data_IF_108744255163
#
_entry.id   IF_108744255163
#
_cell.length_a   1.000
_cell.length_b   1.000
_cell.length_c   1.000
_cell.angle_alpha   90.00
_cell.angle_beta   90.00
_cell.angle_gamma   90.00
#
_symmetry.space_group_name_H-M   'P 1'
#
loop_
_entity.id
_entity.type
_entity.pdbx_description
1 polymer ?
#
# COMPACT_ATOMS: atom_id res chain seq x y z
N UNK A 1 -5.24 7.55 16.82
CA UNK A 1 -5.86 6.43 16.11
C UNK A 1 -5.40 4.95 15.67
N UNK A 2 -5.56 4.19 15.23
CA UNK A 2 -5.60 3.02 15.80
C UNK A 2 -5.49 2.76 13.68
N UNK A 3 -4.41 1.83 13.17
CA UNK A 3 -3.91 1.29 12.12
C UNK A 3 -4.59 0.17 11.73
N UNK A 4 -4.95 -0.31 11.36
CA UNK A 4 -5.36 -2.57 11.13
C UNK A 4 -5.08 -2.16 9.23
N UNK A 5 -4.33 -3.10 9.03
CA UNK A 5 -3.86 -3.50 7.50
C UNK A 5 -4.12 -5.06 7.75
N UNK A 6 -4.59 -5.22 6.37
CA UNK A 6 -5.29 -6.35 5.65
C UNK A 6 -4.70 -6.76 4.39
N UNK A 7 -4.37 -8.07 4.14
CA UNK A 7 -4.12 -8.55 3.22
C UNK A 7 -4.50 -10.05 2.91
N UNK A 8 -4.49 -10.88 1.76
CA UNK A 8 -4.75 -11.93 1.67
C UNK A 8 -3.70 -13.09 2.03
N UNK A 9 -1.94 -12.68 2.11
CA UNK A 9 -1.11 -13.18 2.73
C UNK A 9 -0.64 -12.82 3.79
N UNK A 10 -1.56 -11.79 4.71
CA UNK A 10 -1.30 -11.20 5.96
C UNK A 10 -1.72 -9.66 6.27
N UNK A 11 -1.03 -9.21 7.48
CA UNK A 11 -1.27 -7.86 7.50
C UNK A 11 -0.55 -7.23 8.92
N UNK A 12 -0.57 -6.03 8.99
CA UNK A 12 0.01 -5.58 10.68
C UNK A 12 -0.72 -4.74 11.25
N UNK A 13 -0.87 -4.58 12.17
CA UNK A 13 -1.81 -3.64 13.47
C UNK A 13 -0.70 -2.90 14.22
N UNK A 14 -1.24 -1.39 13.79
CA UNK A 14 -0.46 -0.77 14.76
C UNK A 14 -1.52 0.55 15.95
N UNK A 15 -0.98 0.44 17.43
CA UNK A 15 -1.78 1.38 17.89
C UNK A 15 -1.30 2.90 18.37
N UNK A 16 -1.82 3.68 19.01
CA UNK A 16 -1.09 4.77 18.93
C UNK A 16 -0.37 5.43 17.79
N UNK A 17 -1.09 5.19 16.96
CA UNK A 17 -0.80 6.14 15.65
C UNK A 17 -1.19 7.67 15.86
N UNK A 18 -0.18 8.53 15.60
CA UNK A 18 -0.21 10.23 15.16
C UNK A 18 -0.87 10.27 13.95
N UNK A 19 -0.33 9.62 12.75
CA UNK A 19 -0.05 10.06 11.64
C UNK A 19 -0.43 8.83 10.73
N UNK A 20 -1.08 8.84 9.21
CA UNK A 20 -0.66 8.08 8.12
C UNK A 20 -0.66 8.29 6.95
N UNK A 21 -0.24 8.46 6.06
CA UNK A 21 0.03 8.72 4.34
C UNK A 21 -0.26 7.93 3.48
N UNK A 22 -1.00 7.64 2.60
CA UNK A 22 -0.99 6.76 1.46
C UNK A 22 -1.67 7.54 -0.08
N UNK A 23 -1.49 6.81 -0.92
CA UNK A 23 -1.87 7.07 -2.04
C UNK A 23 -3.24 6.62 -2.56
N UNK A 24 -4.16 7.68 -2.95
CA UNK A 24 -5.60 7.42 -3.28
C UNK A 24 -5.37 7.58 -4.62
N UNK A 25 -6.62 7.03 -5.19
CA UNK A 25 -6.97 7.18 -6.60
C UNK A 25 -7.16 8.62 -6.85
N UNK A 26 -7.15 9.76 -6.14
CA UNK A 26 -7.85 10.98 -6.43
C UNK A 26 -6.57 11.73 -5.73
N UNK A 27 -5.40 11.12 -5.43
CA UNK A 27 -4.43 11.56 -4.86
C UNK A 27 -3.69 11.32 -3.82
N UNK A 28 -2.39 11.97 -3.12
CA UNK A 28 -1.78 11.50 -1.48
C UNK A 28 -3.05 12.27 -0.79
N UNK A 29 -3.74 11.11 0.58
CA UNK A 29 -4.02 12.07 1.72
C UNK A 29 -3.32 11.76 3.18
N UNK A 30 -3.50 12.81 4.01
CA UNK A 30 -2.82 12.68 5.50
C UNK A 30 -3.71 12.36 6.15
N UNK A 31 -4.24 11.25 6.63
CA UNK A 31 -4.72 10.99 8.50
C UNK A 31 -4.63 11.17 9.69
N UNK A 32 -4.78 12.04 10.48
CA UNK A 32 -4.53 12.03 11.36
C UNK A 32 -5.61 11.65 12.80
N UNK A 33 -5.22 11.88 13.87
CA UNK A 33 -6.46 11.47 14.71
C UNK A 33 -7.50 12.26 14.55
N UNK A 34 -8.68 11.88 14.66
CA UNK A 34 -10.08 12.68 14.71
C UNK A 34 -10.80 12.75 13.35
N UNK A 35 -9.75 12.15 12.29
CA UNK A 35 -10.36 12.43 11.02
C UNK A 35 -11.51 12.24 10.91
N UNK A 36 -12.21 12.93 9.87
CA UNK A 36 -13.95 12.19 9.45
C UNK A 36 -13.81 10.74 9.01
N UNK A 37 -14.75 10.37 9.07
CA UNK A 37 -14.84 9.15 8.64
C UNK A 37 -14.79 8.81 7.36
N UNK A 38 -14.64 8.15 6.21
CA UNK A 38 -14.11 8.17 5.07
C UNK A 38 -14.14 6.72 4.73
N UNK A 39 -14.98 6.49 3.40
CA UNK A 39 -13.93 5.50 2.37
C UNK A 39 -13.68 6.17 1.22
N UNK A 40 -12.43 4.90 0.63
CA UNK A 40 -11.56 5.87 -0.43
C UNK A 40 -11.11 4.07 -1.46
N UNK A 41 -10.88 4.15 -2.82
CA UNK A 41 -9.88 3.79 -3.23
C UNK A 41 -8.36 4.14 -3.27
N UNK A 42 -7.52 3.07 -2.87
CA UNK A 42 -6.34 3.34 -2.63
C UNK A 42 -5.38 2.47 -3.52
N UNK A 43 -4.18 3.45 -4.21
CA UNK A 43 -3.69 2.71 -5.62
C UNK A 43 -1.92 2.55 -5.00
N UNK A 44 -1.41 1.39 -5.57
CA UNK A 44 -0.28 1.08 -4.66
C UNK A 44 0.65 1.88 -4.88
N UNK A 45 1.37 2.31 -3.53
CA UNK A 45 2.53 3.02 -3.21
C UNK A 45 2.77 3.31 -1.76
N UNK A 46 3.24 4.14 -0.99
CA UNK A 46 4.44 4.45 0.14
C UNK A 46 3.10 4.69 1.00
N UNK A 47 3.30 4.06 2.02
CA UNK A 47 2.31 4.32 3.41
C UNK A 47 3.24 4.61 4.21
N UNK A 48 3.23 6.01 5.02
CA UNK A 48 4.19 6.64 5.73
C UNK A 48 2.82 6.42 7.39
N UNK A 49 3.81 5.90 8.37
CA UNK A 49 3.16 5.39 9.67
C UNK A 49 3.45 6.04 10.39
N UNK A 50 3.21 7.17 11.85
CA UNK A 50 4.30 7.93 12.51
C UNK A 50 3.35 7.83 13.87
N UNK A 51 4.10 7.40 14.56
CA UNK A 51 3.73 6.87 16.68
C UNK A 51 4.69 7.85 17.37
N UNK A 52 4.45 7.66 18.36
CA UNK A 52 5.13 8.13 19.42
C UNK A 52 6.55 6.62 19.67
N UNK A 53 6.39 6.13 19.40
CA UNK A 53 7.75 5.26 18.86
C UNK A 53 8.62 5.55 17.42
N UNK A 54 7.79 5.94 17.00
CA UNK A 54 8.80 6.26 15.34
C UNK A 54 8.01 6.28 14.12
N UNK A 55 8.70 6.65 13.36
CA UNK A 55 8.37 6.14 11.63
C UNK A 55 8.27 5.06 11.22
N UNK A 56 7.15 4.49 10.20
CA UNK A 56 7.16 2.96 9.43
C UNK A 56 6.91 3.43 8.67
N UNK A 57 7.59 2.92 7.17
CA UNK A 57 7.63 3.42 5.88
C UNK A 57 7.27 1.62 5.46
N UNK A 58 6.13 1.42 5.04
CA UNK A 58 5.60 0.50 4.16
C UNK A 58 5.11 0.60 2.97
N UNK A 59 5.06 -0.82 1.98
CA UNK A 59 4.06 -0.65 0.55
C UNK A 59 2.83 -0.90 0.88
N UNK A 60 1.74 -1.02 0.01
CA UNK A 60 0.47 -1.44 -0.17
C UNK A 60 0.68 -1.31 -1.49
N UNK A 61 -0.43 -2.61 -2.09
CA UNK A 61 -0.81 -2.49 -3.38
C UNK A 61 -2.59 -2.08 -3.21
N UNK A 62 -2.96 -2.12 -4.41
CA UNK A 62 -4.48 -1.60 -4.43
C UNK A 62 -5.58 -1.96 -3.67
N UNK A 63 -6.28 -1.14 -3.23
CA UNK A 63 -7.54 -1.81 -2.41
C UNK A 63 -8.50 -0.52 -2.22
N UNK A 64 -8.57 -0.76 -1.17
CA UNK A 64 -9.86 0.52 0.03
C UNK A 64 -8.95 0.56 1.50
N UNK A 65 -9.26 1.87 1.34
CA UNK A 65 -9.26 2.62 3.01
C UNK A 65 -10.57 2.73 3.20
N UNK A 66 -10.99 2.89 4.78
CA UNK A 66 -12.18 2.80 5.65
C UNK A 66 -11.48 3.54 6.84
N UNK A 67 -12.00 4.68 6.72
CA UNK A 67 -11.77 5.67 8.69
C UNK A 67 -13.05 5.95 9.08
N UNK A 68 -13.39 4.72 10.53
CA UNK A 68 -14.49 4.91 11.35
C UNK A 68 -13.92 4.75 12.62
N UNK A 69 -14.73 5.64 13.29
CA UNK A 69 -14.61 5.96 14.43
C UNK A 69 -12.98 5.77 15.06
N UNK A 70 -12.21 6.65 14.95
CA UNK A 70 -10.69 6.98 14.68
C UNK A 70 -10.00 5.85 14.84
N UNK A 71 -10.34 4.66 13.76
CA UNK A 71 -9.97 3.14 13.19
C UNK A 71 -9.80 3.61 11.87
N UNK A 72 -8.54 3.21 11.13
CA UNK A 72 -7.99 3.05 9.75
C UNK A 72 -7.41 1.66 9.46
N UNK A 73 -8.83 1.37 8.59
CA UNK A 73 -8.37 0.33 8.02
C UNK A 73 -8.37 0.11 6.75
N UNK A 74 -7.22 -0.39 6.16
CA UNK A 74 -6.76 -0.51 4.95
C UNK A 74 -6.78 -1.95 4.12
N UNK A 75 -7.55 -2.53 3.64
CA UNK A 75 -7.63 -3.68 3.32
C UNK A 75 -7.41 -3.72 1.76
N UNK A 76 -5.97 -4.30 1.25
CA UNK A 76 -4.96 -3.93 0.31
C UNK A 76 -4.81 -5.79 -0.47
N UNK A 77 -4.70 -5.99 -1.70
CA UNK A 77 -4.18 -6.84 -2.32
C UNK A 77 -2.76 -7.07 -1.86
N UNK A 78 -1.75 -6.66 -1.42
CA UNK A 78 -0.40 -6.90 -1.20
C UNK A 78 0.25 -5.84 0.15
N UNK A 79 1.30 -5.75 0.95
CA UNK A 79 1.35 -5.11 1.58
C UNK A 79 2.67 -5.71 2.63
N UNK A 80 3.80 -4.84 2.77
CA UNK A 80 4.96 -5.28 3.11
C UNK A 80 5.49 -3.79 3.92
N UNK A 81 6.20 -3.84 5.25
CA UNK A 81 6.46 -3.23 6.35
C UNK A 81 8.31 -3.21 6.26
N UNK A 82 8.78 -4.12 4.93
CA UNK A 82 9.96 -4.02 4.73
C UNK A 82 10.21 -3.61 3.12
N UNK A 83 9.88 -3.02 2.91
CA UNK A 83 10.02 -2.24 0.96
C UNK A 83 11.39 -2.76 0.43
N UNK A 84 12.32 -2.57 1.27
CA UNK A 84 13.95 -3.04 0.76
C UNK A 84 13.88 -4.55 0.41
N UNK A 85 13.50 -5.36 1.25
CA UNK A 85 13.49 -7.05 1.06
C UNK A 85 12.63 -7.15 -0.24
N UNK A 86 11.34 -6.29 -0.45
CA UNK A 86 10.73 -6.55 -1.98
C UNK A 86 11.59 -6.08 -2.86
N UNK A 87 11.98 -5.61 -2.82
CA UNK A 87 12.33 -4.28 -3.86
C UNK A 87 13.61 -4.84 -4.67
N UNK A 88 13.45 -5.95 -5.61
CA UNK A 88 14.11 -7.18 -6.14
C UNK A 88 14.21 -6.74 -7.41
N UNK A 89 15.42 -5.98 -8.19
CA UNK A 89 15.01 -5.38 -9.77
C UNK A 89 15.00 -6.53 -10.82
N UNK A 90 15.22 -7.59 -10.45
CA UNK A 90 15.66 -8.94 -11.40
C UNK A 90 13.51 -9.53 -11.18
N UNK A 91 13.07 -9.45 -10.19
CA UNK A 91 11.69 -9.21 -10.45
C UNK A 91 10.78 -8.70 -11.23
N UNK A 92 11.87 -6.88 -10.86
CA UNK A 92 11.18 -6.07 -11.71
C UNK A 92 11.06 -6.21 -13.25
N UNK A 93 12.16 -6.51 -13.77
CA UNK A 93 12.03 -6.76 -15.38
C UNK A 93 11.54 -8.08 -15.85
N UNK A 94 11.52 -8.90 -15.05
CA UNK A 94 10.47 -10.54 -15.32
C UNK A 94 9.32 -9.45 -15.55
N UNK A 95 8.76 -9.03 -14.57
CA UNK A 95 7.23 -8.49 -14.74
C UNK A 95 7.38 -7.64 -15.73
N UNK A 96 8.08 -6.88 -16.34
CA UNK A 96 7.81 -5.80 -17.40
C UNK A 96 8.45 -6.57 -18.79
N UNK A 97 8.79 -7.48 -18.97
CA UNK A 97 9.47 -8.87 -20.33
C UNK A 97 7.85 -9.72 -20.47
N UNK A 98 7.13 -9.89 -18.81
CA UNK A 98 6.09 -10.83 -18.99
C UNK A 98 4.38 -9.89 -19.27
N UNK A 99 5.26 -8.49 -19.33
CA UNK A 99 3.96 -7.37 -19.44
C UNK A 99 3.74 -7.46 -21.54
N UNK A 100 5.09 -7.08 -22.09
CA UNK A 100 5.36 -7.59 -23.23
C UNK A 100 4.52 -8.16 -23.83
N UNK A 101 4.37 -9.21 -23.11
CA UNK A 101 4.06 -10.93 -23.62
C UNK A 101 2.55 -10.87 -23.22
N UNK A 102 2.00 -10.62 -22.53
CA UNK A 102 0.80 -10.84 -21.93
C UNK A 102 -0.59 -11.20 -22.53
N UNK A 103 -0.74 -12.05 -22.84
CA UNK A 103 -2.15 -12.70 -23.37
C UNK A 103 -3.47 -11.99 -22.88
N UNK A 104 -3.90 -10.99 -23.78
CA UNK A 104 -4.80 -10.58 -23.18
C UNK A 104 -5.14 -9.19 -21.83
N UNK A 105 -6.51 -8.77 -22.28
CA UNK A 105 -6.21 -7.55 -20.76
C UNK A 105 -6.19 -7.80 -19.65
N UNK A 106 -6.74 -9.11 -19.35
CA UNK A 106 -7.16 -9.40 -17.82
C UNK A 106 -5.39 -9.72 -17.18
N UNK A 107 -4.51 -10.40 -18.00
CA UNK A 107 -3.49 -10.61 -17.70
C UNK A 107 -2.51 -9.36 -17.64
N UNK A 108 -2.47 -8.36 -18.32
CA UNK A 108 -1.90 -7.50 -18.50
C UNK A 108 -2.35 -6.28 -17.04
N UNK A 109 -3.26 -6.34 -16.70
CA UNK A 109 -3.95 -5.78 -15.24
C UNK A 109 -3.49 -6.30 -14.17
N UNK A 110 -3.07 -7.33 -14.44
CA UNK A 110 -2.67 -8.42 -13.33
C UNK A 110 -1.17 -7.51 -12.97
N UNK A 111 -0.75 -8.03 -14.09
CA UNK A 111 0.93 -7.93 -14.30
C UNK A 111 1.59 -6.26 -13.60
N UNK A 112 0.00 -5.35 -14.21
CA UNK A 112 0.24 -3.58 -14.08
C UNK A 112 0.56 -3.83 -12.32
N UNK A 113 -0.69 -4.25 -11.93
CA UNK A 113 -0.96 -4.39 -10.41
C UNK A 113 0.54 -4.61 -9.72
N UNK A 114 0.67 -5.57 -9.80
CA UNK A 114 2.28 -6.19 -9.58
C UNK A 114 3.32 -5.11 -9.69
N UNK A 115 3.52 -4.60 -11.51
CA UNK A 115 4.54 -4.18 -11.31
C UNK A 115 4.94 -2.69 -10.61
N UNK A 116 3.78 -1.82 -10.43
CA UNK A 116 3.05 -0.57 -9.55
C UNK A 116 4.07 -1.22 -7.83
N UNK A 117 3.28 -2.36 -7.82
CA UNK A 117 3.86 -2.85 -6.25
C UNK A 117 5.21 -2.39 -6.06
N UNK A 118 5.80 -3.57 -6.89
CA UNK A 118 7.32 -3.55 -6.61
C UNK A 118 8.14 -2.41 -6.68
N UNK A 119 7.82 -1.52 -8.07
CA UNK A 119 8.36 -0.44 -8.14
C UNK A 119 8.34 0.61 -6.72
N UNK A 120 6.97 0.70 -6.35
CA UNK A 120 6.91 1.44 -4.75
C UNK A 120 7.60 0.95 -4.27
N UNK A 121 8.04 -0.52 -4.17
CA UNK A 121 9.00 -1.09 -2.90
C UNK A 121 10.13 -0.11 -3.31
N UNK A 122 10.71 -0.53 -4.61
CA UNK A 122 12.49 0.29 -4.62
C UNK A 122 12.24 1.51 -4.68
N UNK A 123 11.24 2.32 -4.24
CA UNK A 123 11.00 4.04 -4.79
C UNK A 123 11.43 4.14 -3.41
N UNK A 124 10.99 3.56 -2.25
CA UNK A 124 10.86 3.28 -0.92
C UNK A 124 11.90 2.69 -0.04
N UNK A 125 13.06 2.23 -1.01
CA UNK A 125 14.03 1.86 -0.50
C UNK A 125 14.91 2.36 -0.57
#
# INVERSE_FOLDING_TARGET
>A
MQLRITSPVGGDAYDDVTYVSLWTSEGQIGVLPGHADLIATVVAGVVEIRSAVGTVRGVCGSGFLRIEHDVLYLAVEQWTADPAAMADPQRLAQIEAALAEAPGEATRSKLERERAFVQACRDAA
#
